data_IF_302129756905
#
_entry.id   IF_302129756905
#
_cell.length_a   1.000
_cell.length_b   1.000
_cell.length_c   1.000
_cell.angle_alpha   90.00
_cell.angle_beta   90.00
_cell.angle_gamma   90.00
#
_symmetry.space_group_name_H-M   'P 1'
#
loop_
_entity.id
_entity.type
_entity.pdbx_description
1 polymer ?
#
# COMPACT_ATOMS: atom_id res chain seq x y z
N UNK A 1 9.60 13.97 -6.30
CA UNK A 1 8.66 14.08 -6.93
C UNK A 1 8.45 12.74 -7.96
N UNK A 2 9.48 12.51 -8.65
CA UNK A 2 8.99 11.41 -9.12
C UNK A 2 8.43 9.92 -9.00
N UNK A 3 8.84 9.74 -7.78
CA UNK A 3 8.66 8.47 -6.76
C UNK A 3 7.12 8.72 -6.77
N UNK A 4 6.52 10.17 -6.35
CA UNK A 4 5.07 10.29 -5.80
C UNK A 4 4.48 9.93 -7.00
N UNK A 5 4.90 10.49 -8.21
CA UNK A 5 4.10 10.50 -9.78
C UNK A 5 4.31 9.15 -10.07
N UNK A 6 5.09 8.13 -9.74
CA UNK A 6 5.16 7.01 -10.06
C UNK A 6 4.19 5.78 -9.27
N UNK A 7 4.47 6.35 -8.24
CA UNK A 7 3.93 5.87 -6.59
C UNK A 7 1.70 6.09 -7.21
N UNK A 8 1.29 7.12 -7.31
CA UNK A 8 -0.22 7.86 -7.35
C UNK A 8 0.05 7.24 -8.36
N UNK A 9 0.62 7.20 -9.78
CA UNK A 9 0.07 6.22 -10.85
C UNK A 9 -0.39 4.88 -10.72
N UNK A 10 0.51 3.97 -10.06
CA UNK A 10 0.05 2.47 -9.90
C UNK A 10 -0.98 2.62 -8.68
N UNK A 11 -1.23 3.75 -7.87
CA UNK A 11 -2.69 3.63 -7.26
C UNK A 11 -3.53 3.64 -7.92
N UNK A 12 -3.72 4.40 -9.06
CA UNK A 12 -4.39 5.23 -10.41
C UNK A 12 -4.98 3.75 -11.41
N UNK A 13 -3.84 3.29 -11.17
CA UNK A 13 -3.97 1.77 -12.32
C UNK A 13 -4.23 0.67 -11.36
N UNK A 14 -4.46 0.97 -10.50
CA UNK A 14 -4.73 -0.17 -9.17
C UNK A 14 -6.66 0.60 -9.42
N UNK A 15 -6.79 1.72 -8.90
CA UNK A 15 -8.58 2.43 -8.82
C UNK A 15 -8.70 1.75 -10.29
N UNK A 16 -8.26 2.39 -11.22
CA UNK A 16 -8.98 2.38 -12.82
C UNK A 16 -9.17 0.34 -13.12
N UNK A 17 -8.01 -0.52 -12.31
CA UNK A 17 -8.46 -2.08 -12.52
C UNK A 17 -9.59 -2.24 -11.82
N UNK A 18 -9.68 -1.48 -10.71
CA UNK A 18 -10.88 -2.16 -9.64
C UNK A 18 -12.37 -1.47 -9.53
N UNK A 19 -11.97 -0.69 -10.93
CA UNK A 19 -13.32 0.29 -11.28
C UNK A 19 -14.66 -0.08 -11.00
N UNK A 20 -15.23 -1.65 -10.94
CA UNK A 20 -16.39 -1.90 -10.63
C UNK A 20 -16.84 -2.55 -9.40
N UNK A 21 -15.60 -2.75 -8.80
CA UNK A 21 -15.40 -3.68 -7.65
C UNK A 21 -14.33 -3.02 -6.19
N UNK A 22 -13.81 -1.77 -6.49
CA UNK A 22 -13.49 -0.81 -4.99
C UNK A 22 -13.97 0.26 -4.55
N UNK A 23 -14.35 -0.23 -3.41
CA UNK A 23 -14.83 0.78 -2.55
C UNK A 23 -13.78 1.00 -1.33
N UNK A 24 -13.63 2.40 -1.08
CA UNK A 24 -12.81 2.93 0.04
C UNK A 24 -13.35 2.46 1.13
N UNK A 25 -14.39 2.70 1.63
CA UNK A 25 -15.04 1.41 2.77
C UNK A 25 -14.88 0.11 2.37
N UNK A 26 -14.60 -0.72 3.69
CA UNK A 26 -14.51 -2.13 3.43
C UNK A 26 -16.23 -2.74 3.59
N UNK A 27 -16.42 -1.90 2.20
CA UNK A 27 -18.28 -2.25 2.82
C UNK A 27 -18.40 -3.61 1.11
N UNK A 28 -18.54 -5.15 1.73
CA UNK A 28 -18.64 -6.27 1.14
C UNK A 28 -20.40 -5.96 0.61
N UNK A 29 -20.01 -5.64 -0.60
CA UNK A 29 -21.14 -5.94 -1.80
C UNK A 29 -22.12 -7.03 -1.77
N UNK A 30 -23.17 -7.08 -1.31
CA UNK A 30 -24.10 -8.94 -1.42
C UNK A 30 -23.09 -9.42 -2.74
N UNK A 31 -23.45 -8.94 -3.89
CA UNK A 31 -22.68 -10.08 -5.19
C UNK A 31 -20.82 -9.63 -5.27
N UNK A 32 -20.19 -9.19 -4.11
CA UNK A 32 -18.65 -9.08 -4.32
C UNK A 32 -18.01 -10.45 -4.59
N UNK A 33 -17.63 -11.09 -5.58
CA UNK A 33 -16.75 -12.32 -6.07
C UNK A 33 -15.04 -11.82 -6.08
N UNK A 34 -14.79 -12.96 -5.53
CA UNK A 34 -13.20 -13.09 -5.18
C UNK A 34 -12.29 -12.77 -6.69
N UNK A 35 -11.81 -11.40 -7.07
CA UNK A 35 -11.22 -10.98 -8.17
C UNK A 35 -9.84 -11.80 -8.21
N UNK A 36 -9.67 -12.40 -9.08
CA UNK A 36 -7.93 -13.38 -8.47
C UNK A 36 -7.12 -13.18 -9.92
N UNK A 37 -7.84 -12.10 -11.43
CA UNK A 37 -7.02 -11.74 -12.59
C UNK A 37 -6.46 -10.64 -12.36
N UNK A 38 -5.16 -10.95 -13.22
CA UNK A 38 -4.17 -9.54 -13.34
C UNK A 38 -3.10 -9.16 -12.02
N UNK A 39 -3.14 -8.07 -12.04
CA UNK A 39 -2.41 -8.04 -10.92
C UNK A 39 -2.44 -8.29 -9.42
N UNK A 40 -3.78 -8.79 -9.27
CA UNK A 40 -3.81 -10.06 -8.65
C UNK A 40 -4.03 -11.73 -8.45
N UNK A 41 -3.46 -11.71 -9.54
CA UNK A 41 -2.73 -13.30 -9.66
C UNK A 41 -1.52 -13.59 -8.90
N UNK A 42 -0.53 -12.08 -9.02
CA UNK A 42 0.54 -12.33 -8.66
C UNK A 42 1.42 -11.96 -7.15
N UNK A 43 0.16 -10.77 -6.67
CA UNK A 43 0.21 -10.28 -5.09
C UNK A 43 -1.36 -9.77 -4.63
N UNK A 44 -1.22 -10.53 -3.29
CA UNK A 44 -2.32 -10.21 -2.72
C UNK A 44 -3.07 -8.57 -2.79
N UNK A 45 -2.24 -7.54 -2.51
CA UNK A 45 -2.31 -5.97 -2.06
C UNK A 45 -1.99 -5.38 -3.07
N UNK A 46 -1.40 -5.37 -4.14
CA UNK A 46 -0.67 -4.42 -4.88
C UNK A 46 -0.68 -2.85 -4.90
N UNK A 47 -2.06 -2.60 -4.54
CA UNK A 47 -2.15 -0.82 -3.98
C UNK A 47 -1.54 -0.48 -2.83
N UNK A 48 -1.64 -1.53 -2.43
CA UNK A 48 -0.51 -1.04 -1.18
C UNK A 48 1.21 -0.74 -1.31
N UNK A 49 1.61 -1.52 -2.36
CA UNK A 49 2.91 -1.25 -2.66
C UNK A 49 3.02 0.06 -3.36
N UNK A 50 1.49 0.77 -3.88
CA UNK A 50 1.39 2.12 -4.52
C UNK A 50 1.74 3.13 -3.03
N UNK A 51 1.33 2.21 -2.06
CA UNK A 51 1.42 3.48 -0.93
C UNK A 51 2.49 3.72 -0.14
N UNK A 52 3.26 2.60 -0.04
CA UNK A 52 4.33 2.22 0.43
C UNK A 52 5.30 3.24 -0.55
N UNK A 53 5.31 3.02 -1.47
CA UNK A 53 6.44 3.84 -2.55
C UNK A 53 5.75 5.56 -2.63
N UNK A 54 4.80 5.59 -2.43
CA UNK A 54 3.87 7.32 -2.11
C UNK A 54 4.61 7.76 -0.81
N UNK A 55 4.72 6.76 0.26
CA UNK A 55 5.89 6.97 1.13
C UNK A 55 6.83 8.03 1.41
N UNK A 56 7.66 6.45 1.02
CA UNK A 56 9.01 6.80 0.42
C UNK A 56 9.43 8.21 -0.25
N UNK A 57 8.44 8.55 -0.89
CA UNK A 57 8.62 9.42 -2.32
C UNK A 57 8.13 10.62 -1.17
N UNK A 58 7.55 10.92 -0.39
CA UNK A 58 7.26 11.99 0.29
C UNK A 58 8.41 12.01 1.89
N UNK A 59 9.06 10.83 1.84
CA UNK A 59 10.26 11.25 3.21
C UNK A 59 11.40 11.66 2.50
N UNK A 60 11.77 11.30 0.94
CA UNK A 60 12.48 12.12 0.15
C UNK A 60 12.55 13.50 -0.21
N UNK A 61 11.10 14.03 -0.64
CA UNK A 61 10.96 15.36 -0.84
C UNK A 61 11.51 16.22 0.33
N UNK A 62 11.01 15.62 1.68
CA UNK A 62 11.49 16.01 2.78
C UNK A 62 12.83 16.36 3.42
N UNK A 63 13.63 15.37 2.60
CA UNK A 63 15.38 14.98 2.55
C UNK A 63 15.87 15.79 1.77
N UNK A 64 15.50 16.63 1.10
CA UNK A 64 15.89 17.55 -0.12
C UNK A 64 16.24 19.18 0.01
N UNK A 65 17.21 20.03 0.52
CA UNK A 65 17.20 20.92 0.41
C UNK A 65 16.60 21.88 -0.25
N UNK A 66 16.06 22.76 0.81
CA UNK A 66 15.39 24.17 0.12
C UNK A 66 13.74 23.58 0.52
N UNK A 67 13.01 22.41 1.21
CA UNK A 67 12.19 22.29 1.45
C UNK A 67 11.83 23.46 3.12
N UNK A 68 9.96 23.58 3.31
CA UNK A 68 10.01 24.28 4.63
C UNK A 68 10.65 23.37 5.54
N UNK A 69 10.59 22.23 5.73
CA UNK A 69 11.29 21.00 6.78
C UNK A 69 12.19 21.87 7.00
N UNK A 70 13.40 21.82 6.01
CA UNK A 70 14.76 22.27 6.57
C UNK A 70 15.21 23.55 5.91
N UNK A 71 14.14 24.20 5.98
CA UNK A 71 14.68 26.33 6.38
C UNK A 71 13.61 26.49 6.46
N UNK A 72 12.75 26.09 7.61
CA UNK A 72 11.89 26.61 8.69
C UNK A 72 11.55 25.66 9.96
N UNK A 73 12.03 24.01 10.00
CA UNK A 73 12.06 24.03 11.46
C UNK A 73 13.27 24.15 11.73
N UNK A 74 13.41 24.87 12.82
CA UNK A 74 15.13 25.11 13.57
C UNK A 74 15.14 23.79 14.18
N UNK A 75 15.29 22.62 13.25
CA UNK A 75 15.36 21.55 13.77
C UNK A 75 16.86 20.91 12.76
N UNK A 76 17.86 20.31 13.40
CA UNK A 76 19.18 20.03 12.61
C UNK A 76 18.72 19.20 11.29
N UNK A 77 19.00 18.86 10.13
CA UNK A 77 19.12 18.50 8.84
C UNK A 77 18.86 16.64 9.34
N UNK A 78 19.71 16.59 10.16
CA UNK A 78 20.17 14.90 10.91
C UNK A 78 18.62 14.34 11.68
N UNK A 79 17.85 15.64 12.26
CA UNK A 79 16.70 15.32 13.96
C UNK A 79 15.38 14.61 12.44
N UNK A 80 15.64 15.10 11.43
CA UNK A 80 14.43 15.06 10.22
C UNK A 80 14.16 13.80 9.72
N UNK A 81 15.06 13.15 9.82
CA UNK A 81 15.68 11.24 9.41
C UNK A 81 14.80 10.72 10.22
N UNK A 82 15.21 10.56 11.59
CA UNK A 82 14.12 9.78 12.46
C UNK A 82 12.97 9.90 12.31
N UNK A 83 12.60 11.40 12.36
CA UNK A 83 10.57 11.47 12.51
C UNK A 83 10.14 10.73 11.17
N UNK A 84 11.20 10.36 9.96
CA UNK A 84 10.57 10.02 8.95
C UNK A 84 10.42 8.92 9.18
N UNK A 85 11.97 7.81 10.08
CA UNK A 85 11.75 6.33 9.83
C UNK A 85 10.48 5.99 10.61
N UNK A 86 10.61 7.08 11.98
CA UNK A 86 9.42 6.54 13.04
C UNK A 86 7.93 6.76 11.95
N UNK A 87 7.67 7.51 11.18
CA UNK A 87 6.48 7.71 10.63
C UNK A 87 6.05 6.88 9.72
N UNK A 88 7.34 6.63 8.70
CA UNK A 88 7.45 5.24 7.79
C UNK A 88 6.35 3.65 8.46
N UNK A 89 8.09 3.87 9.61
CA UNK A 89 7.25 2.91 10.44
C UNK A 89 6.13 2.34 11.13
N UNK A 90 5.44 3.65 11.36
CA UNK A 90 4.01 3.74 12.03
C UNK A 90 3.24 3.21 10.87
N UNK A 91 3.36 4.01 9.67
CA UNK A 91 2.86 3.90 8.35
C UNK A 91 2.38 2.31 7.96
N UNK A 92 4.01 1.47 8.09
CA UNK A 92 4.00 0.46 7.76
C UNK A 92 3.37 -0.51 8.44
N UNK A 93 3.38 -0.33 9.74
CA UNK A 93 2.73 -1.43 10.89
C UNK A 93 1.04 -0.97 10.70
N UNK A 94 0.84 -0.12 10.19
CA UNK A 94 -0.68 0.87 10.13
C UNK A 94 -1.34 0.13 8.62
N UNK A 95 -0.51 -0.05 7.70
CA UNK A 95 -1.22 -0.80 6.34
C UNK A 95 -0.83 -2.38 6.87
N UNK A 96 0.26 -2.76 7.43
CA UNK A 96 0.09 -4.53 7.74
C UNK A 96 -1.50 -4.64 8.90
N UNK A 97 -1.35 -3.65 9.65
CA UNK A 97 -2.59 -4.34 9.93
C UNK A 97 -4.11 -4.03 9.55
N UNK A 98 -3.92 -3.10 8.79
CA UNK A 98 -5.26 -3.03 7.35
C UNK A 98 -5.45 -4.05 6.47
N UNK A 99 -4.26 -4.24 6.23
CA UNK A 99 -4.45 -5.29 5.11
C UNK A 99 -4.66 -6.30 5.72
N UNK A 100 -3.98 -7.04 7.06
CA UNK A 100 -4.77 -8.43 7.96
C UNK A 100 -6.17 -8.99 8.04
N UNK A 101 -6.63 -7.05 8.31
CA UNK A 101 -8.16 -7.09 8.63
C UNK A 101 -8.96 -6.98 7.53
N UNK A 102 -8.50 -6.66 5.96
CA UNK A 102 -8.99 -6.88 4.54
C UNK A 102 -8.91 -7.99 4.52
N UNK A 103 -7.55 -9.06 4.98
CA UNK A 103 -7.38 -10.49 5.04
C UNK A 103 -8.53 -11.66 5.36
N UNK A 104 -8.67 -11.11 7.06
CA UNK A 104 -10.04 -11.45 7.66
C UNK A 104 -11.04 -11.26 7.04
N UNK A 105 -11.43 -10.15 6.75
CA UNK A 105 -13.12 -10.45 6.11
C UNK A 105 -13.30 -10.91 4.78
N UNK A 106 -12.21 -10.87 3.90
CA UNK A 106 -12.23 -11.97 2.86
C UNK A 106 -11.99 -13.50 3.16
N UNK A 107 -11.77 -13.71 4.41
CA UNK A 107 -11.58 -15.12 4.35
C UNK A 107 -12.65 -15.41 5.27
N UNK A 108 -13.65 -14.77 5.87
CA UNK A 108 -14.86 -15.00 6.23
C UNK A 108 -15.76 -14.76 5.63
N UNK A 109 -15.94 -13.94 4.52
CA UNK A 109 -17.14 -14.28 3.60
C UNK A 109 -16.87 -15.35 2.49
N UNK A 110 -15.61 -15.69 2.20
CA UNK A 110 -15.24 -16.83 0.63
C UNK A 110 -14.68 -18.05 1.21
N UNK A 111 -14.19 -18.27 2.49
CA UNK A 111 -13.85 -19.17 2.95
C UNK A 111 -12.80 -19.90 2.33
N UNK A 112 -12.99 -20.94 1.70
CA UNK A 112 -12.18 -22.27 1.22
C UNK A 112 -12.00 -21.63 -0.07
N UNK A 113 -12.63 -20.76 -0.68
CA UNK A 113 -12.58 -20.24 -2.32
C UNK A 113 -10.82 -19.12 -1.84
N UNK A 114 -11.05 -18.33 -0.69
CA UNK A 114 -9.79 -17.30 -0.46
C UNK A 114 -8.79 -18.55 0.30
N UNK A 115 -8.63 -19.23 0.39
CA UNK A 115 -7.92 -20.14 1.14
C UNK A 115 -7.10 -20.76 0.38
N UNK A 116 -8.20 -21.47 -0.87
CA UNK A 116 -7.49 -21.97 -1.68
C UNK A 116 -6.91 -21.00 -3.40
N UNK A 117 -6.89 -19.71 -3.08
CA UNK A 117 -6.57 -18.76 -3.81
C UNK A 117 -5.32 -18.09 -2.81
N UNK A 118 -5.32 -17.91 -1.80
CA UNK A 118 -4.43 -17.35 -1.01
C UNK A 118 -3.03 -18.21 -0.53
N UNK A 119 -3.31 -19.62 -1.02
CA UNK A 119 -2.16 -21.07 -0.89
C UNK A 119 -1.59 -20.45 -2.03
N UNK A 120 -2.28 -20.22 -3.27
CA UNK A 120 -1.57 -19.91 -4.64
C UNK A 120 -0.62 -18.73 -4.81
N UNK A 121 -0.92 -17.79 -3.94
CA UNK A 121 -0.34 -16.53 -3.82
C UNK A 121 0.35 -16.23 -2.69
N UNK A 122 1.93 -16.41 -3.22
CA UNK A 122 3.49 -16.50 -2.32
C UNK A 122 3.38 -15.01 -2.11
N UNK A 123 2.90 -14.30 -2.59
CA UNK A 123 3.64 -12.99 -1.89
C UNK A 123 2.29 -11.61 -1.74
N UNK A 124 2.38 -10.87 -0.82
CA UNK A 124 1.38 -10.29 0.18
C UNK A 124 1.93 -8.59 -0.56
N UNK A 125 2.62 -7.93 -1.22
CA UNK A 125 3.36 -7.13 -0.96
C UNK A 125 4.22 -7.05 -2.56
N UNK A 126 5.48 -7.38 -2.26
CA UNK A 126 6.32 -7.63 -2.89
C UNK A 126 6.76 -9.07 -3.53
N UNK A 127 7.07 -8.97 -4.84
CA UNK A 127 7.65 -10.03 -5.37
C UNK A 127 8.93 -10.03 -4.95
N UNK A 128 9.76 -11.03 -3.97
CA UNK A 128 11.59 -11.00 -4.17
C UNK A 128 11.87 -12.04 -5.76
N UNK A 129 12.51 -11.44 -6.20
CA UNK A 129 12.55 -12.47 -7.38
C UNK A 129 13.90 -13.27 -6.95
N UNK A 130 13.64 -14.47 -6.38
CA UNK A 130 15.18 -15.34 -6.33
C UNK A 130 15.71 -15.60 -7.95
#
# INVERSE_FOLDING_TARGET
>A
WALNLVGGSIRLYCYRRLRTLFTFELSIRRDHHLITTGVYSVVRHPSYTGAFLAAIGIALCHLTPGTWVTECSELPPGAVVPIWVVGLSIACAGLDARMRKEDRMLRDRFRTEWDAWAARIRYKIFRYTD
#
